data_IF_544666341601
#
_entry.id   IF_544666341601
#
_cell.length_a   1.000
_cell.length_b   1.000
_cell.length_c   1.000
_cell.angle_alpha   90.00
_cell.angle_beta   90.00
_cell.angle_gamma   90.00
#
_symmetry.space_group_name_H-M   'P 1'
#
loop_
_entity.id
_entity.type
_entity.pdbx_description
1 polymer ?
#
# COMPACT_ATOMS: atom_id res chain seq x y z
N UNK A 1 -7.92 53.70 4.26
CA UNK A 1 -8.05 52.14 4.05
C UNK A 1 -7.67 51.43 5.09
N UNK A 2 -8.52 50.83 5.47
CA UNK A 2 -8.12 49.96 6.85
C UNK A 2 -7.64 48.61 7.07
N UNK A 3 -6.37 48.39 7.48
CA UNK A 3 -5.82 46.86 7.29
C UNK A 3 -6.15 46.26 9.11
N UNK A 4 -7.21 45.44 9.05
CA UNK A 4 -7.41 44.66 10.28
C UNK A 4 -6.39 43.65 9.95
N UNK A 5 -5.45 43.68 11.31
CA UNK A 5 -4.89 42.47 11.54
C UNK A 5 -5.88 41.01 12.46
N UNK A 6 -5.92 39.90 11.69
CA UNK A 6 -6.11 38.89 11.92
C UNK A 6 -5.10 38.64 12.76
N UNK A 7 -5.28 38.51 14.03
CA UNK A 7 -4.55 38.00 15.08
C UNK A 7 -5.55 36.81 15.46
N UNK A 8 -4.84 35.18 14.46
CA UNK A 8 -5.09 33.92 14.85
C UNK A 8 -3.98 33.70 15.64
N UNK A 9 -4.24 32.61 16.96
CA UNK A 9 -3.35 32.25 17.50
C UNK A 9 -3.21 30.63 17.24
N UNK A 10 -1.90 30.63 16.68
CA UNK A 10 -1.37 29.37 15.75
C UNK A 10 -0.59 28.11 16.60
N UNK A 11 -0.90 27.85 17.85
CA UNK A 11 -0.51 26.74 18.53
C UNK A 11 -1.98 25.92 19.36
N UNK A 12 -2.84 26.08 18.85
CA UNK A 12 -4.08 25.12 19.50
C UNK A 12 -4.72 24.07 18.18
N UNK A 13 -3.97 23.17 18.16
CA UNK A 13 -4.19 21.90 18.07
C UNK A 13 -2.83 21.31 17.19
N UNK A 14 -2.17 20.12 18.31
CA UNK A 14 -2.13 18.78 17.82
C UNK A 14 -2.27 18.07 19.10
N UNK A 15 -3.44 17.13 19.15
CA UNK A 15 -3.57 16.18 19.66
C UNK A 15 -2.50 15.18 20.71
N UNK A 16 -2.21 14.85 21.42
CA UNK A 16 -1.98 13.49 22.72
C UNK A 16 -1.26 12.77 21.79
N UNK A 17 0.05 13.13 21.50
CA UNK A 17 0.68 11.40 21.25
C UNK A 17 1.83 11.71 22.77
N UNK A 18 2.10 11.00 23.62
CA UNK A 18 3.07 10.68 24.45
C UNK A 18 4.18 10.43 24.13
N UNK A 19 5.22 11.36 23.75
CA UNK A 19 6.64 11.23 23.53
C UNK A 19 7.36 11.07 24.67
N UNK A 20 7.84 10.04 24.82
CA UNK A 20 9.08 9.46 25.76
C UNK A 20 9.88 10.39 26.65
N UNK A 21 9.36 10.78 27.87
CA UNK A 21 10.45 11.09 28.88
C UNK A 21 11.95 11.19 28.63
N UNK A 22 12.70 9.89 28.19
CA UNK A 22 13.75 10.12 27.73
C UNK A 22 14.58 11.56 27.36
N UNK A 23 14.40 12.22 26.12
CA UNK A 23 14.64 12.94 25.11
C UNK A 23 14.48 14.18 25.83
N UNK A 24 13.83 14.34 27.02
CA UNK A 24 13.77 15.72 28.08
C UNK A 24 14.63 15.97 28.76
N UNK A 25 15.39 14.65 29.23
CA UNK A 25 16.66 14.94 29.77
C UNK A 25 17.95 15.11 29.24
N UNK A 26 17.87 15.36 28.19
CA UNK A 26 19.22 15.65 27.46
C UNK A 26 19.10 16.99 27.20
N UNK A 27 18.13 17.55 26.40
CA UNK A 27 18.12 19.24 26.46
C UNK A 27 17.77 19.80 27.99
N UNK A 28 19.05 19.02 28.96
CA UNK A 28 18.83 20.09 30.32
C UNK A 28 18.76 21.25 30.19
N UNK A 29 17.68 22.71 30.32
CA UNK A 29 17.86 23.71 30.33
C UNK A 29 16.25 23.81 30.81
N UNK A 30 15.87 23.28 31.04
CA UNK A 30 14.33 23.62 31.86
C UNK A 30 14.62 25.11 32.90
N UNK A 31 15.45 25.52 33.49
CA UNK A 31 15.77 26.78 34.47
C UNK A 31 16.05 27.58 33.49
N UNK A 32 16.31 28.17 32.21
CA UNK A 32 16.25 29.02 31.56
C UNK A 32 15.60 29.51 31.60
N UNK A 33 14.95 30.62 32.32
CA UNK A 33 14.05 31.97 32.31
C UNK A 33 14.54 32.32 31.05
N UNK A 34 14.18 32.74 30.03
CA UNK A 34 14.06 33.36 28.87
C UNK A 34 14.19 34.87 29.13
N UNK A 35 15.42 35.33 29.74
CA UNK A 35 15.57 36.31 30.16
C UNK A 35 15.08 37.50 28.96
N UNK A 36 13.53 38.64 29.41
CA UNK A 36 13.28 38.86 28.17
C UNK A 36 14.15 40.45 28.26
N UNK A 37 15.43 39.79 27.62
CA UNK A 37 16.25 40.76 27.20
C UNK A 37 16.30 41.24 25.86
N UNK A 38 16.03 42.93 26.05
CA UNK A 38 15.72 43.24 24.58
C UNK A 38 17.42 43.46 24.01
N UNK A 39 17.52 43.81 22.83
CA UNK A 39 18.69 44.16 22.32
C UNK A 39 18.94 45.21 22.21
N UNK A 40 19.97 45.83 23.26
CA UNK A 40 20.57 47.30 22.83
C UNK A 40 21.07 47.53 21.75
N UNK A 41 20.80 49.00 21.30
CA UNK A 41 21.39 49.33 20.03
C UNK A 41 22.47 50.25 20.76
N UNK A 42 23.97 49.47 20.53
CA UNK A 42 24.78 50.23 21.15
C UNK A 42 25.94 50.53 19.90
N UNK A 43 25.15 50.96 18.53
CA UNK A 43 26.35 51.53 17.63
C UNK A 43 26.67 52.94 17.63
N UNK A 44 26.23 53.81 18.31
CA UNK A 44 26.48 55.06 18.84
C UNK A 44 27.21 54.86 19.46
N UNK A 45 27.08 54.36 20.88
CA UNK A 45 28.03 54.45 21.89
C UNK A 45 29.15 54.11 21.78
N UNK A 46 29.92 55.15 22.50
CA UNK A 46 32.05 55.52 21.41
C UNK A 46 32.22 54.52 22.75
N UNK A 47 32.08 53.82 23.49
CA UNK A 47 32.46 53.00 24.64
C UNK A 47 31.46 52.16 25.64
N UNK A 48 30.63 51.14 24.79
CA UNK A 48 29.44 50.39 25.50
C UNK A 48 30.18 49.45 26.80
N UNK A 49 29.45 49.03 27.64
CA UNK A 49 29.64 49.23 29.38
C UNK A 49 29.91 47.47 28.82
N UNK A 50 30.71 46.68 29.96
CA UNK A 50 30.51 45.23 29.47
C UNK A 50 29.83 44.47 29.77
N UNK A 51 29.45 45.14 30.93
CA UNK A 51 27.29 44.76 31.02
C UNK A 51 26.24 44.98 29.94
N UNK A 52 26.44 46.01 29.28
CA UNK A 52 25.76 45.98 27.75
C UNK A 52 25.97 45.36 26.76
N UNK A 53 27.59 44.72 26.45
CA UNK A 53 27.62 43.74 25.61
C UNK A 53 27.83 41.96 26.07
N UNK A 54 27.93 42.09 27.28
CA UNK A 54 27.05 40.56 27.58
C UNK A 54 25.57 40.42 27.78
N UNK A 55 24.94 41.81 27.76
CA UNK A 55 23.49 41.52 27.23
C UNK A 55 22.88 41.44 26.01
N UNK A 56 23.48 41.91 25.39
CA UNK A 56 23.35 41.51 23.73
C UNK A 56 23.64 39.92 23.18
N UNK A 57 25.31 39.32 23.65
CA UNK A 57 25.37 38.17 23.76
C UNK A 57 24.49 37.31 24.48
N UNK A 58 23.97 37.80 25.14
CA UNK A 58 23.11 36.33 26.01
C UNK A 58 21.11 36.70 24.86
N UNK A 59 21.16 38.09 24.93
CA UNK A 59 20.13 37.93 23.72
C UNK A 59 20.07 37.12 22.42
N UNK A 60 21.40 37.11 21.78
CA UNK A 60 21.55 36.31 20.41
C UNK A 60 21.99 34.54 20.75
N UNK A 61 22.15 34.51 21.98
CA UNK A 61 22.66 33.11 22.31
C UNK A 61 20.98 32.69 22.89
N UNK A 62 20.02 33.30 23.27
CA UNK A 62 18.35 32.88 23.60
C UNK A 62 18.18 32.70 22.46
N UNK A 63 18.26 33.86 21.24
CA UNK A 63 17.72 33.65 19.75
C UNK A 63 18.29 32.62 19.10
N UNK A 64 18.88 32.28 19.54
CA UNK A 64 20.04 30.95 18.29
C UNK A 64 19.31 29.56 19.08
N UNK A 65 19.00 29.78 20.26
CA UNK A 65 18.91 28.75 21.12
C UNK A 65 17.45 28.04 20.93
N UNK A 66 16.19 29.07 20.88
CA UNK A 66 15.16 28.86 20.25
C UNK A 66 14.96 28.61 18.92
N UNK A 67 16.32 29.41 18.24
CA UNK A 67 16.16 28.78 16.54
C UNK A 67 16.05 27.19 16.09
N UNK A 68 17.13 27.13 17.40
CA UNK A 68 17.97 25.72 16.89
C UNK A 68 17.15 24.67 17.57
N UNK A 69 15.89 25.32 18.51
CA UNK A 69 14.78 23.97 18.79
C UNK A 69 13.93 24.14 18.06
N UNK A 70 13.46 25.11 17.05
CA UNK A 70 12.74 25.39 16.43
C UNK A 70 12.48 24.44 14.95
N UNK A 71 14.35 24.69 14.59
CA UNK A 71 14.62 23.60 13.56
C UNK A 71 14.42 22.59 13.64
N UNK A 72 15.06 21.54 15.02
CA UNK A 72 15.03 20.71 15.08
C UNK A 72 13.46 19.76 15.21
N UNK A 73 12.74 20.67 16.07
CA UNK A 73 11.40 20.11 15.95
C UNK A 73 11.27 19.95 14.35
N UNK A 74 11.55 20.91 13.37
CA UNK A 74 10.59 20.86 11.95
C UNK A 74 11.77 19.74 11.47
N UNK A 75 12.69 20.04 11.30
CA UNK A 75 13.52 18.84 10.52
C UNK A 75 12.82 16.97 11.25
N UNK A 76 12.52 17.00 12.33
CA UNK A 76 11.49 15.64 12.98
C UNK A 76 10.27 15.68 12.48
N UNK A 77 9.48 16.61 12.06
CA UNK A 77 8.37 16.78 11.19
C UNK A 77 8.83 16.27 10.14
N UNK A 78 9.48 16.73 8.96
CA UNK A 78 10.01 16.21 7.82
C UNK A 78 10.51 15.08 7.61
N UNK A 79 11.16 14.58 8.72
CA UNK A 79 11.77 13.01 8.80
C UNK A 79 10.55 11.94 8.79
N UNK A 80 9.49 12.09 9.69
CA UNK A 80 8.28 11.57 9.89
C UNK A 80 6.97 11.38 8.64
N UNK A 81 7.14 12.79 7.65
CA UNK A 81 6.40 12.99 6.61
C UNK A 81 7.25 11.86 5.42
N UNK A 82 8.04 12.34 5.92
CA UNK A 82 9.69 11.66 4.77
C UNK A 82 9.20 10.08 5.21
N UNK A 83 9.40 9.80 6.14
CA UNK A 83 8.77 8.34 5.90
C UNK A 83 7.31 7.33 5.78
N UNK A 84 6.56 8.56 6.70
CA UNK A 84 4.93 8.19 5.73
C UNK A 84 5.16 7.85 4.31
N UNK A 85 5.68 9.07 3.43
CA UNK A 85 5.45 9.02 2.09
C UNK A 85 6.52 7.81 1.47
N UNK A 86 7.54 7.26 2.28
CA UNK A 86 8.37 6.31 2.01
C UNK A 86 7.27 4.76 1.78
N UNK A 87 6.73 4.56 2.97
CA UNK A 87 5.72 3.65 3.52
C UNK A 87 4.53 3.26 2.41
N UNK A 88 4.09 4.65 2.21
CA UNK A 88 2.68 4.64 1.49
C UNK A 88 3.44 4.44 -0.18
N UNK A 89 4.09 4.88 -0.82
CA UNK A 89 4.78 4.18 -1.90
C UNK A 89 5.29 2.90 -1.84
N UNK A 90 5.64 2.37 -1.07
CA UNK A 90 6.32 0.76 -0.97
C UNK A 90 5.00 0.08 -1.34
N UNK A 91 3.71 1.06 -0.44
CA UNK A 91 2.52 -0.69 -0.22
C UNK A 91 1.97 -0.12 -1.71
N UNK A 92 2.15 0.88 -2.19
CA UNK A 92 1.31 1.11 -3.51
C UNK A 92 2.44 0.08 -4.79
N UNK A 93 3.49 0.37 -4.54
CA UNK A 93 4.22 -0.88 -5.44
C UNK A 93 3.94 -1.97 -4.83
N UNK A 94 3.79 -2.39 -3.61
CA UNK A 94 3.70 -4.07 -3.53
C UNK A 94 2.90 -3.96 -4.32
N UNK A 95 1.55 -3.73 -4.09
CA UNK A 95 -0.17 -4.12 -4.32
C UNK A 95 -0.20 -4.24 -5.92
N UNK A 96 0.27 -2.76 -6.38
CA UNK A 96 0.61 -3.13 -8.47
C UNK A 96 1.96 -4.47 -8.76
N UNK A 97 2.45 -4.41 -8.38
CA UNK A 97 3.58 -5.76 -8.79
C UNK A 97 2.65 -7.07 -8.37
N UNK A 98 2.28 -7.27 -6.44
CA UNK A 98 1.31 -8.53 -6.75
C UNK A 98 0.13 -8.91 -7.73
N UNK A 99 -0.94 -7.44 -7.95
CA UNK A 99 -1.93 -7.31 -9.06
C UNK A 99 -1.20 -8.00 -10.74
N UNK A 100 0.00 -7.24 -10.86
CA UNK A 100 0.93 -7.44 -12.39
C UNK A 100 0.92 -9.18 -12.07
N UNK A 101 1.77 -9.75 -11.22
CA UNK A 101 2.06 -11.26 -10.79
C UNK A 101 0.97 -11.76 -10.95
N UNK A 102 -0.42 -11.81 -10.37
CA UNK A 102 -1.70 -12.37 -10.88
C UNK A 102 -2.27 -12.30 -12.33
N UNK A 103 -2.05 -11.44 -12.82
CA UNK A 103 -2.68 -11.13 -14.13
C UNK A 103 -1.22 -11.13 -15.36
N UNK A 104 -0.20 -11.96 -14.82
CA UNK A 104 0.61 -12.44 -16.09
C UNK A 104 0.50 -13.72 -15.65
N UNK A 105 0.49 -14.57 -14.87
CA UNK A 105 0.59 -15.49 -14.13
C UNK A 105 -1.13 -16.34 -14.62
N UNK A 106 -2.04 -15.40 -14.99
CA UNK A 106 -3.54 -16.14 -15.46
C UNK A 106 -3.38 -15.68 -16.66
N UNK A 107 -2.74 -14.56 -17.76
CA UNK A 107 -2.44 -14.74 -18.98
C UNK A 107 -1.55 -15.63 -19.26
N UNK A 108 -0.84 -16.36 -18.52
CA UNK A 108 0.43 -16.99 -19.30
C UNK A 108 0.12 -17.84 -20.56
N UNK A 109 1.16 -17.78 -21.78
CA UNK A 109 0.40 -18.38 -22.52
C UNK A 109 0.88 -19.74 -22.13
N UNK A 110 0.51 -20.98 -22.95
CA UNK A 110 0.37 -22.65 -22.72
C UNK A 110 1.55 -22.31 -23.61
N UNK A 111 2.83 -22.98 -22.89
CA UNK A 111 4.11 -23.75 -23.12
C UNK A 111 3.94 -24.50 -24.67
N UNK A 112 4.72 -24.32 -25.79
CA UNK A 112 4.72 -25.45 -26.82
C UNK A 112 4.34 -27.34 -26.46
N UNK A 113 5.40 -27.18 -25.71
CA UNK A 113 4.71 -28.68 -25.20
C UNK A 113 3.38 -28.52 -24.62
N UNK A 114 2.37 -28.30 -24.05
CA UNK A 114 1.69 -27.86 -23.46
C UNK A 114 0.54 -27.94 -25.03
N UNK A 115 0.79 -26.84 -25.63
CA UNK A 115 0.08 -27.16 -26.86
C UNK A 115 -0.25 -28.29 -27.63
N UNK A 116 1.22 -28.67 -27.64
CA UNK A 116 1.23 -30.17 -28.60
C UNK A 116 1.13 -31.25 -27.67
N UNK A 117 0.57 -31.59 -26.52
CA UNK A 117 -0.25 -32.25 -25.78
C UNK A 117 -1.44 -32.17 -25.77
N UNK A 118 -2.06 -30.99 -26.06
CA UNK A 118 -3.61 -30.52 -25.90
C UNK A 118 -4.38 -30.89 -27.44
N UNK A 119 -3.51 -30.58 -28.44
CA UNK A 119 -3.75 -30.70 -29.64
C UNK A 119 -3.25 -32.20 -29.98
N UNK A 120 -2.60 -33.17 -29.47
CA UNK A 120 -2.54 -34.53 -29.30
C UNK A 120 -3.32 -35.18 -28.48
N UNK A 121 -4.41 -34.58 -27.62
CA UNK A 121 -5.43 -35.00 -26.97
C UNK A 121 -6.54 -34.96 -27.96
N UNK A 122 -6.96 -33.70 -28.15
CA UNK A 122 -7.98 -33.18 -29.24
C UNK A 122 -7.90 -34.20 -30.13
N UNK A 123 -6.96 -34.40 -30.68
CA UNK A 123 -6.92 -35.62 -32.20
C UNK A 123 -7.08 -36.65 -31.79
N UNK A 124 -7.49 -37.71 -30.42
CA UNK A 124 -7.59 -38.77 -30.17
C UNK A 124 -9.57 -38.91 -29.75
N UNK A 125 -9.69 -37.79 -29.60
CA UNK A 125 -11.52 -37.39 -29.14
C UNK A 125 -11.98 -37.70 -29.72
N UNK A 126 -11.89 -37.28 -31.27
CA UNK A 126 -12.83 -38.37 -32.67
C UNK A 126 -12.80 -39.86 -32.50
N UNK A 127 -11.72 -40.44 -32.10
CA UNK A 127 -11.66 -41.81 -32.42
C UNK A 127 -12.50 -42.53 -31.00
N UNK A 128 -12.25 -42.01 -29.84
CA UNK A 128 -13.18 -42.65 -29.10
C UNK A 128 -14.04 -42.65 -28.95
N UNK A 129 -14.66 -41.27 -29.38
CA UNK A 129 -16.40 -40.96 -29.70
C UNK A 129 -17.35 -42.18 -30.57
N UNK A 130 -16.09 -42.30 -31.46
CA UNK A 130 -16.74 -43.06 -32.67
C UNK A 130 -16.57 -44.56 -32.40
N UNK A 131 -15.69 -44.72 -31.49
CA UNK A 131 -15.66 -46.27 -31.19
C UNK A 131 -17.54 -46.31 -30.65
N UNK A 132 -17.27 -45.59 -29.22
CA UNK A 132 -18.65 -45.16 -28.08
C UNK A 132 -19.79 -45.91 -28.91
N UNK A 133 -19.72 -44.89 -30.59
CA UNK A 133 -20.73 -44.71 -30.88
C UNK A 133 -21.02 -46.01 -32.06
N UNK A 134 -20.24 -46.38 -32.59
CA UNK A 134 -20.11 -47.75 -32.92
C UNK A 134 -20.55 -49.27 -31.79
N UNK A 135 -20.40 -49.05 -30.48
CA UNK A 135 -20.58 -50.38 -29.54
C UNK A 135 -22.05 -49.88 -29.35
N UNK A 136 -22.81 -48.29 -29.02
CA UNK A 136 -23.84 -48.21 -29.12
C UNK A 136 -24.74 -48.53 -30.26
N UNK A 137 -24.46 -48.70 -31.41
CA UNK A 137 -25.14 -48.80 -32.71
C UNK A 137 -25.15 -50.36 -32.45
N UNK A 138 -24.40 -51.12 -31.96
CA UNK A 138 -24.21 -52.75 -32.22
C UNK A 138 -25.23 -53.32 -30.70
N UNK A 139 -25.14 -52.72 -29.77
CA UNK A 139 -26.14 -52.44 -28.84
C UNK A 139 -27.55 -52.08 -28.82
N UNK A 140 -27.74 -51.23 -29.52
CA UNK A 140 -29.02 -50.53 -30.10
C UNK A 140 -29.72 -51.80 -31.28
N UNK A 141 -29.13 -52.41 -31.77
CA UNK A 141 -29.49 -53.65 -32.97
C UNK A 141 -29.36 -54.75 -32.41
N UNK A 142 -29.01 -55.23 -31.24
CA UNK A 142 -28.89 -55.90 -30.05
C UNK A 142 -30.76 -56.18 -29.68
N UNK A 143 -30.81 -54.95 -29.14
CA UNK A 143 -32.17 -54.53 -28.37
C UNK A 143 -33.22 -54.39 -29.80
N UNK A 144 -33.37 -54.09 -30.42
CA UNK A 144 -34.16 -54.24 -31.81
C UNK A 144 -34.43 -55.05 -31.89
N UNK A 145 -33.83 -56.02 -32.34
CA UNK A 145 -33.67 -57.44 -33.09
C UNK A 145 -34.63 -58.19 -31.72
N UNK A 146 -34.11 -57.99 -30.84
CA UNK A 146 -34.89 -58.80 -29.10
C UNK A 146 -36.67 -58.53 -29.40
N UNK A 147 -36.60 -57.21 -29.47
CA UNK A 147 -37.82 -56.84 -29.37
C UNK A 147 -38.98 -57.17 -30.67
N UNK A 148 -38.24 -57.01 -31.96
CA UNK A 148 -38.45 -58.22 -32.89
C UNK A 148 -39.36 -59.43 -32.85
N UNK A 149 -37.98 -59.91 -32.12
CA UNK A 149 -38.28 -61.23 -32.03
C UNK A 149 -39.83 -61.78 -30.41
N UNK A 150 -39.79 -60.87 -29.87
CA UNK A 150 -40.87 -60.68 -28.80
C UNK A 150 -42.13 -60.44 -29.05
N UNK A 151 -41.96 -59.17 -30.72
CA UNK A 151 -43.16 -59.01 -31.29
C UNK A 151 -43.83 -60.09 -32.19
N UNK A 152 -42.90 -60.92 -32.64
CA UNK A 152 -43.30 -62.23 -33.41
C UNK A 152 -43.88 -63.56 -32.65
N UNK A 153 -43.08 -63.58 -31.28
CA UNK A 153 -43.73 -64.60 -30.92
C UNK A 153 -44.97 -64.20 -30.01
N UNK A 154 -45.51 -62.76 -29.53
CA UNK A 154 -46.65 -62.76 -29.27
C UNK A 154 -47.89 -62.92 -30.22
N UNK A 155 -47.04 -62.54 -31.77
CA UNK A 155 -47.84 -62.40 -32.65
C UNK A 155 -48.39 -63.98 -33.20
N UNK A 156 -47.23 -65.15 -32.80
CA UNK A 156 -47.84 -66.11 -32.60
C UNK A 156 -48.60 -66.76 -31.59
N UNK A 157 -49.24 -66.14 -30.38
CA UNK A 157 -49.83 -66.41 -29.36
C UNK A 157 -50.92 -66.20 -29.65
N UNK A 158 -51.18 -64.97 -30.04
CA UNK A 158 -52.17 -63.91 -30.25
C UNK A 158 -53.23 -64.50 -31.59
N UNK A 159 -52.12 -65.06 -32.77
CA UNK A 159 -53.25 -65.27 -34.19
C UNK A 159 -53.03 -66.89 -33.96
N UNK A 160 -52.96 -67.68 -33.29
CA UNK A 160 -53.20 -69.03 -33.19
C UNK A 160 -54.20 -69.25 -32.42
#
# INVERSE_FOLDING_TARGET
MLYRRLRVPLWETCSSVTLDTTFSSSIGYSGSRTINLEYLDLADTAKPKLSEVANNVGVIFDRVSILSKVSLKHFYSLKEEIRELRHNISSILQKAVSSLEKELISRKPLTQTEVRNLVREISQQPKLVKEEALKLTEELRKGVRKVEYLIEEIKQLIGG
#
